data_IF_869583194713
#
_entry.id   IF_869583194713
#
_cell.length_a   1.000
_cell.length_b   1.000
_cell.length_c   1.000
_cell.angle_alpha   90.00
_cell.angle_beta   90.00
_cell.angle_gamma   90.00
#
_symmetry.space_group_name_H-M   'P 1'
#
loop_
_entity.id
_entity.type
_entity.pdbx_description
1 polymer ?
#
# COMPACT_ATOMS: atom_id res chain seq x y z
N UNK A 1 20.70 6.96 11.15
CA UNK A 1 21.29 5.86 10.75
C UNK A 1 22.26 5.23 11.83
N UNK A 2 21.92 3.79 12.66
CA UNK A 2 22.76 3.69 12.92
C UNK A 2 23.89 2.71 12.37
N UNK A 3 24.57 2.63 13.17
CA UNK A 3 26.59 2.46 12.61
C UNK A 3 26.34 0.62 11.85
N UNK A 4 25.22 0.12 12.36
CA UNK A 4 25.12 -1.50 11.73
C UNK A 4 24.38 -1.32 10.66
N UNK A 5 23.45 -0.67 10.46
CA UNK A 5 22.17 -0.62 9.54
C UNK A 5 23.44 0.20 8.33
N UNK A 6 24.12 0.77 8.27
CA UNK A 6 25.32 1.59 7.51
C UNK A 6 26.33 0.62 6.61
N UNK A 7 26.88 -0.32 7.73
CA UNK A 7 27.60 -1.75 7.09
C UNK A 7 26.62 -2.28 6.49
N UNK A 8 25.58 -2.53 6.62
CA UNK A 8 25.09 -3.71 6.07
C UNK A 8 24.62 -3.41 4.75
N UNK A 9 24.05 -1.88 4.44
CA UNK A 9 24.02 -1.12 3.61
C UNK A 9 24.90 -0.68 2.27
N UNK A 10 26.18 -0.73 2.66
CA UNK A 10 27.63 -0.97 2.25
C UNK A 10 27.67 -2.50 1.41
N UNK A 11 27.59 -3.04 2.05
CA UNK A 11 27.17 -4.53 1.84
C UNK A 11 26.29 -4.79 0.68
N UNK A 12 25.20 -4.79 1.10
CA UNK A 12 24.10 -5.11 0.13
C UNK A 12 24.63 -4.29 -1.49
N UNK A 13 25.29 -2.61 -1.39
CA UNK A 13 25.57 -2.10 -2.52
C UNK A 13 26.49 -2.99 -2.98
N UNK A 14 27.45 -3.35 -2.73
CA UNK A 14 28.63 -4.18 -3.33
C UNK A 14 28.25 -4.70 -3.98
N UNK A 15 27.51 -5.90 -3.97
CA UNK A 15 26.98 -7.40 -3.75
C UNK A 15 25.97 -6.98 -5.20
N UNK A 16 25.42 -5.63 -5.28
CA UNK A 16 24.96 -5.78 -6.56
C UNK A 16 25.95 -4.30 -7.73
N UNK A 17 26.47 -4.61 -7.74
CA UNK A 17 27.14 -3.60 -8.83
C UNK A 17 26.63 -2.77 -9.20
N UNK A 18 25.63 -1.61 -7.94
CA UNK A 18 25.12 -0.62 -8.07
C UNK A 18 26.19 0.37 -8.22
N UNK A 19 26.05 1.30 -9.90
CA UNK A 19 26.31 2.31 -9.86
C UNK A 19 25.87 3.35 -9.71
N UNK A 20 26.64 4.27 -9.15
CA UNK A 20 26.25 5.67 -8.12
C UNK A 20 26.40 6.65 -9.25
N UNK A 21 24.99 7.25 -9.10
CA UNK A 21 24.39 8.27 -9.89
C UNK A 21 24.42 9.77 -8.83
N UNK A 22 24.81 9.97 -7.81
CA UNK A 22 24.26 11.16 -7.09
C UNK A 22 25.17 12.32 -7.68
N UNK A 23 26.35 11.99 -8.53
CA UNK A 23 26.68 13.40 -8.79
C UNK A 23 25.87 14.07 -10.59
N UNK A 24 25.65 12.43 -10.96
CA UNK A 24 24.33 12.75 -11.78
C UNK A 24 23.18 13.86 -11.89
N UNK A 25 23.20 13.08 -10.78
CA UNK A 25 21.51 13.54 -10.00
C UNK A 25 22.04 15.30 -9.85
N UNK A 26 22.67 15.06 -9.24
CA UNK A 26 22.94 17.32 -8.46
C UNK A 26 23.04 17.57 -9.91
N UNK A 27 23.56 17.55 -10.86
CA UNK A 27 23.60 18.50 -12.04
C UNK A 27 22.35 18.58 -12.38
N UNK A 28 21.79 17.20 -12.80
CA UNK A 28 20.30 17.87 -13.55
C UNK A 28 19.36 18.51 -13.02
N UNK A 29 19.36 18.40 -11.75
CA UNK A 29 18.25 18.86 -10.43
C UNK A 29 16.70 19.20 -10.92
N UNK A 30 15.96 17.94 -11.51
CA UNK A 30 14.56 17.95 -11.72
C UNK A 30 13.89 17.89 -10.14
N UNK A 31 13.88 17.77 -9.29
CA UNK A 31 12.65 17.82 -8.00
C UNK A 31 12.10 19.14 -8.59
N UNK A 32 12.94 20.12 -8.80
CA UNK A 32 12.11 21.16 -8.57
C UNK A 32 11.32 21.35 -9.59
N UNK A 33 11.57 21.16 -10.98
CA UNK A 33 10.49 20.94 -12.52
C UNK A 33 9.12 19.67 -11.73
N UNK A 34 9.77 18.74 -11.56
CA UNK A 34 8.70 18.04 -10.98
C UNK A 34 7.52 18.22 -10.22
N UNK A 35 8.01 18.72 -9.17
CA UNK A 35 7.23 19.59 -8.04
C UNK A 35 6.22 20.34 -8.77
N UNK A 36 7.15 21.67 -9.35
CA UNK A 36 5.99 22.41 -10.38
C UNK A 36 4.67 21.95 -11.22
N UNK A 37 5.15 20.93 -11.88
CA UNK A 37 4.17 20.21 -12.94
C UNK A 37 3.32 19.40 -12.18
N UNK A 38 3.65 18.96 -11.24
CA UNK A 38 2.58 18.22 -10.18
C UNK A 38 1.62 18.66 -9.94
N UNK A 39 2.24 20.03 -9.18
CA UNK A 39 1.11 21.21 -8.79
C UNK A 39 0.31 21.94 -9.86
N UNK A 40 0.69 21.89 -10.91
CA UNK A 40 -0.28 22.49 -12.32
C UNK A 40 -1.16 21.25 -12.83
N UNK A 41 -0.75 20.51 -12.70
CA UNK A 41 -1.49 18.85 -12.90
C UNK A 41 -2.70 18.75 -11.81
N UNK A 42 -2.51 18.87 -10.65
CA UNK A 42 -3.70 19.31 -9.94
C UNK A 42 -4.50 20.03 -9.74
N UNK A 43 -4.23 21.62 -9.95
CA UNK A 43 -4.27 22.70 -10.37
C UNK A 43 -5.81 22.46 -11.49
N UNK A 44 -4.91 22.35 -12.67
CA UNK A 44 -5.95 21.26 -13.62
C UNK A 44 -6.93 20.44 -13.40
N UNK A 45 -6.23 19.66 -12.95
CA UNK A 45 -7.82 18.53 -12.55
C UNK A 45 -8.93 19.27 -11.51
N UNK A 46 -8.70 20.22 -10.52
CA UNK A 46 -9.59 21.13 -10.18
C UNK A 46 -10.29 21.86 -10.62
N UNK A 47 -9.71 22.71 -12.03
CA UNK A 47 -10.65 23.32 -12.72
C UNK A 47 -11.73 22.48 -13.79
N UNK A 48 -10.88 21.00 -14.17
CA UNK A 48 -11.95 20.22 -14.89
C UNK A 48 -12.15 19.55 -14.52
N UNK A 49 -12.29 19.49 -13.04
CA UNK A 49 -13.03 18.37 -12.14
C UNK A 49 -14.27 17.39 -12.61
N UNK A 50 -15.42 18.14 -13.62
CA UNK A 50 -16.28 17.21 -14.23
C UNK A 50 -16.06 16.68 -15.58
N UNK A 51 -14.69 17.33 -16.03
CA UNK A 51 -14.84 16.77 -17.15
C UNK A 51 -13.16 16.55 -17.57
N UNK A 52 -12.26 15.28 -16.49
CA UNK A 52 -11.26 14.93 -16.62
C UNK A 52 -11.44 14.34 -18.28
N UNK A 53 -11.85 13.59 -18.42
CA UNK A 53 -11.68 13.27 -19.99
C UNK A 53 -12.21 14.11 -21.36
N UNK A 54 -12.14 15.07 -20.95
CA UNK A 54 -12.35 16.18 -22.24
C UNK A 54 -11.10 15.76 -23.17
N UNK A 55 -11.13 15.69 -24.32
CA UNK A 55 -9.75 15.95 -24.97
C UNK A 55 -8.69 17.21 -24.75
N UNK A 56 -10.41 18.30 -24.46
CA UNK A 56 -9.21 19.98 -24.07
C UNK A 56 -8.32 19.57 -22.82
N UNK A 57 -8.71 18.87 -21.94
CA UNK A 57 -8.06 18.74 -20.10
C UNK A 57 -6.83 17.96 -21.04
N UNK A 58 -6.69 16.68 -21.26
CA UNK A 58 -5.38 16.31 -22.14
C UNK A 58 -4.86 17.15 -22.86
N UNK A 59 -5.01 18.19 -23.57
CA UNK A 59 -4.13 18.83 -24.25
C UNK A 59 -3.76 19.78 -23.82
N UNK A 60 -4.72 20.72 -22.64
CA UNK A 60 -4.04 21.44 -21.77
C UNK A 60 -2.71 20.98 -20.80
N UNK A 61 -2.72 19.74 -20.31
CA UNK A 61 -1.77 19.21 -19.47
C UNK A 61 -1.15 18.44 -19.95
N UNK A 62 -1.00 17.85 -20.92
CA UNK A 62 0.77 18.32 -21.93
C UNK A 62 1.34 19.04 -22.21
N UNK A 63 0.81 20.14 -22.42
CA UNK A 63 1.36 21.59 -22.38
C UNK A 63 1.77 21.61 -21.60
N UNK A 64 1.11 22.38 -20.36
CA UNK A 64 1.34 22.42 -18.86
C UNK A 64 2.51 21.54 -18.02
N UNK A 65 1.94 20.09 -18.48
CA UNK A 65 3.08 19.41 -17.78
C UNK A 65 4.28 18.60 -18.90
N UNK A 66 4.61 19.86 -19.61
CA UNK A 66 5.50 19.46 -20.40
C UNK A 66 6.98 18.09 -20.04
N UNK A 67 7.60 18.32 -19.41
CA UNK A 67 8.37 17.67 -18.34
C UNK A 67 8.07 16.38 -17.99
N UNK A 68 6.88 16.32 -17.56
CA UNK A 68 6.46 14.97 -17.30
C UNK A 68 5.68 14.06 -18.50
N UNK A 69 5.33 14.71 -18.90
CA UNK A 69 4.94 14.12 -20.29
C UNK A 69 5.73 13.22 -21.58
N UNK A 70 6.81 14.12 -21.36
CA UNK A 70 8.07 14.28 -22.47
C UNK A 70 9.66 13.21 -21.61
N UNK A 71 9.47 13.53 -20.45
CA UNK A 71 10.49 12.58 -20.08
C UNK A 71 10.12 11.80 -18.49
N UNK A 72 8.90 11.69 -18.05
CA UNK A 72 8.02 10.77 -17.06
C UNK A 72 6.85 10.59 -17.54
N UNK A 73 6.52 10.13 -18.61
CA UNK A 73 5.37 9.46 -19.28
C UNK A 73 4.72 9.17 -18.21
N UNK A 74 5.23 8.16 -17.94
CA UNK A 74 4.44 7.16 -16.66
C UNK A 74 3.97 7.82 -15.26
N UNK A 75 4.38 8.79 -14.80
CA UNK A 75 4.02 9.21 -13.54
C UNK A 75 2.93 10.34 -13.94
N UNK A 76 3.21 11.29 -15.46
CA UNK A 76 2.10 11.74 -16.07
C UNK A 76 1.00 10.77 -16.04
N UNK A 77 0.99 9.87 -16.43
CA UNK A 77 -0.63 9.12 -16.88
C UNK A 77 -1.40 8.82 -15.70
N UNK A 78 -0.03 8.17 -14.71
CA UNK A 78 -0.42 7.73 -13.14
C UNK A 78 -1.44 8.85 -12.59
N UNK A 79 -0.24 10.08 -12.84
CA UNK A 79 -0.91 11.47 -11.67
C UNK A 79 -2.08 11.82 -12.20
N UNK A 80 -2.34 12.22 -14.10
CA UNK A 80 -3.68 12.43 -14.40
C UNK A 80 -4.87 11.18 -14.60
N UNK A 81 -5.23 9.97 -14.59
CA UNK A 81 -5.51 8.97 -13.87
C UNK A 81 -5.92 8.95 -12.39
N UNK A 82 -5.74 9.76 -11.59
CA UNK A 82 -5.47 9.30 -10.06
C UNK A 82 -4.90 8.30 -9.71
N UNK A 83 -4.15 7.04 -10.34
CA UNK A 83 -3.59 5.85 -10.04
C UNK A 83 -2.40 5.92 -8.95
N UNK A 84 -1.90 7.32 -8.29
CA UNK A 84 -0.32 7.81 -8.14
C UNK A 84 -0.99 8.05 -6.23
N UNK A 85 -0.20 8.01 -5.41
CA UNK A 85 -0.24 8.85 -4.29
C UNK A 85 0.80 9.79 -4.29
N UNK A 86 -0.14 10.88 -4.38
CA UNK A 86 0.66 12.05 -4.43
C UNK A 86 1.23 12.50 -3.73
N UNK A 87 1.05 12.58 -2.34
CA UNK A 87 2.23 12.61 -1.23
C UNK A 87 2.71 12.39 -1.38
N UNK A 88 2.78 10.44 -1.32
CA UNK A 88 3.96 9.64 -1.38
C UNK A 88 5.31 10.75 -2.66
N UNK A 89 4.65 10.84 -3.41
CA UNK A 89 5.56 11.37 -4.65
C UNK A 89 6.33 12.47 -4.38
N UNK A 90 5.40 13.61 -3.38
CA UNK A 90 6.08 14.94 -2.83
C UNK A 90 7.10 14.38 -1.91
N UNK A 91 6.97 13.32 -1.27
CA UNK A 91 7.86 12.43 -0.65
C UNK A 91 8.96 12.65 -1.39
N UNK A 92 9.43 11.64 -2.23
CA UNK A 92 10.34 11.36 -2.96
C UNK A 92 10.78 12.56 -3.33
N UNK A 93 10.16 13.35 -4.01
CA UNK A 93 10.39 14.83 -4.40
C UNK A 93 11.63 15.53 -3.40
N UNK A 94 11.09 15.19 -2.11
CA UNK A 94 11.75 15.89 -1.05
C UNK A 94 13.13 15.70 -0.87
N UNK A 95 13.33 13.70 -1.07
CA UNK A 95 14.56 13.32 -1.30
C UNK A 95 15.58 13.67 -2.24
N UNK A 96 15.02 13.31 -3.61
CA UNK A 96 15.35 13.84 -4.71
C UNK A 96 16.33 15.23 -4.36
N UNK A 97 15.51 16.31 -3.90
CA UNK A 97 16.04 17.53 -3.77
C UNK A 97 17.38 17.59 -2.64
N UNK A 98 17.04 16.91 -1.34
CA UNK A 98 18.23 16.76 -0.92
C UNK A 98 19.62 16.23 -0.90
N UNK A 99 19.71 14.97 -2.13
CA UNK A 99 20.79 14.69 -3.32
C UNK A 99 21.05 15.87 -3.73
N UNK A 100 20.46 16.70 -4.54
CA UNK A 100 20.64 17.80 -5.83
C UNK A 100 21.34 18.61 -5.15
N UNK A 101 21.25 19.30 -3.74
CA UNK A 101 21.46 19.82 -2.38
C UNK A 101 22.79 19.69 -1.99
N UNK A 102 23.00 17.89 -2.15
CA UNK A 102 24.47 17.40 -1.66
C UNK A 102 24.57 17.32 -0.06
N UNK A 103 22.92 17.26 0.73
CA UNK A 103 22.68 16.77 1.76
C UNK A 103 22.75 15.21 1.83
N UNK A 104 22.34 14.86 1.13
CA UNK A 104 22.24 13.04 0.94
C UNK A 104 23.21 12.41 -0.36
N UNK A 105 23.14 11.26 -0.21
CA UNK A 105 23.90 10.55 -1.60
C UNK A 105 22.96 9.80 -2.55
N UNK A 106 22.74 8.69 -3.01
CA UNK A 106 22.20 8.03 -3.85
C UNK A 106 21.46 6.92 -2.92
N UNK A 107 22.82 6.47 -2.19
CA UNK A 107 22.52 5.30 -1.25
C UNK A 107 21.87 5.54 -0.09
N UNK A 108 22.28 6.68 0.69
CA UNK A 108 21.54 7.44 1.89
C UNK A 108 19.83 7.55 1.35
N UNK A 109 19.70 8.27 0.46
CA UNK A 109 18.41 8.18 -0.17
C UNK A 109 17.30 7.04 -0.76
N UNK A 110 18.43 5.97 -0.92
CA UNK A 110 17.53 4.81 -1.34
C UNK A 110 17.32 4.20 0.01
N UNK A 111 17.92 4.29 1.30
CA UNK A 111 17.56 3.39 1.98
C UNK A 111 16.63 4.57 2.98
N UNK A 112 16.61 5.25 2.79
CA UNK A 112 14.92 6.55 3.25
C UNK A 112 13.77 5.96 3.00
N UNK A 113 13.88 5.23 1.13
CA UNK A 113 12.79 6.03 0.53
C UNK A 113 12.30 3.58 0.46
N UNK A 114 13.34 3.25 0.58
CA UNK A 114 13.10 1.79 1.00
C UNK A 114 12.37 1.55 2.55
N UNK A 115 13.07 2.16 3.46
CA UNK A 115 12.21 2.49 4.83
C UNK A 115 10.90 3.03 4.73
N UNK A 116 10.64 3.69 4.10
CA UNK A 116 9.55 4.69 3.83
C UNK A 116 9.10 3.52 3.42
N UNK A 117 9.02 3.02 2.23
CA UNK A 117 7.78 1.93 1.55
C UNK A 117 7.94 0.25 2.82
N UNK A 118 8.98 0.08 3.12
CA UNK A 118 8.58 -1.11 4.00
C UNK A 118 7.75 -0.73 5.44
N UNK A 119 7.63 0.23 6.16
CA UNK A 119 6.45 0.78 6.48
C UNK A 119 5.24 1.62 6.30
N UNK A 120 5.24 1.33 4.93
CA UNK A 120 3.58 1.59 4.38
C UNK A 120 3.40 0.58 4.08
N UNK A 121 3.91 -0.73 3.65
CA UNK A 121 3.56 -1.52 3.02
C UNK A 121 3.21 -3.12 4.29
N UNK A 122 3.91 -2.97 5.17
CA UNK A 122 4.39 -3.97 6.24
C UNK A 122 3.71 -3.70 7.25
N UNK A 123 3.80 -2.18 8.14
CA UNK A 123 3.12 -1.63 9.17
C UNK A 123 1.79 -1.41 9.13
N UNK A 124 1.27 -1.18 7.88
CA UNK A 124 -0.41 -1.22 7.42
C UNK A 124 -0.70 -2.66 7.76
N UNK A 125 0.00 -3.20 7.11
CA UNK A 125 -0.78 -5.24 7.02
C UNK A 125 -1.00 -5.57 8.55
N UNK A 126 0.70 -5.45 9.33
CA UNK A 126 0.55 -5.54 10.32
C UNK A 126 -0.51 -5.09 11.23
N UNK A 127 -0.70 -3.57 11.36
CA UNK A 127 -1.54 -2.83 12.50
C UNK A 127 -2.97 -3.35 11.94
N UNK A 128 -3.20 -3.76 10.47
CA UNK A 128 -4.72 -4.01 9.98
C UNK A 128 -5.20 -5.33 10.47
N UNK A 129 -4.10 -6.23 10.50
CA UNK A 129 -4.81 -7.27 11.31
C UNK A 129 -4.51 -7.57 13.06
N UNK A 130 -3.78 -6.52 13.59
CA UNK A 130 -3.68 -6.57 15.22
C UNK A 130 -5.35 -5.42 15.23
N UNK A 131 -5.73 -4.77 14.39
CA UNK A 131 -6.86 -4.09 14.77
C UNK A 131 -8.26 -5.12 14.56
N UNK A 132 -7.96 -6.12 13.14
CA UNK A 132 -8.87 -7.42 13.39
C UNK A 132 -9.15 -8.14 14.60
N UNK A 133 -7.64 -8.17 14.88
CA UNK A 133 -7.63 -9.29 16.71
C UNK A 133 -8.31 -8.44 17.78
N UNK A 134 -8.29 -7.17 17.10
CA UNK A 134 -8.62 -6.04 18.61
C UNK A 134 -10.72 -6.20 18.54
N UNK A 135 -11.17 -5.84 17.40
CA UNK A 135 -12.26 -5.95 16.90
C UNK A 135 -12.85 -7.16 16.84
N UNK A 136 -12.35 -8.38 16.74
CA UNK A 136 -13.03 -9.78 17.39
C UNK A 136 -12.55 -10.15 18.68
N UNK A 137 -11.97 -9.16 19.54
CA UNK A 137 -11.86 -9.17 21.19
C UNK A 137 -13.38 -8.15 21.17
N UNK A 138 -13.13 -7.11 21.28
CA UNK A 138 -14.20 -6.27 21.26
C UNK A 138 -15.69 -6.39 21.00
N UNK A 139 -16.22 -7.39 19.76
CA UNK A 139 -17.19 -7.83 19.26
C UNK A 139 -17.52 -9.05 20.48
N UNK A 140 -17.05 -8.91 21.54
CA UNK A 140 -17.33 -10.66 22.09
C UNK A 140 -18.22 -10.26 23.55
N UNK A 141 -19.33 -9.79 22.91
CA UNK A 141 -20.69 -9.64 23.85
C UNK A 141 -21.55 -10.40 22.90
N UNK A 142 -20.87 -11.67 22.67
CA UNK A 142 -21.23 -13.13 22.30
C UNK A 142 -22.81 -13.03 23.76
N UNK A 143 -23.65 -12.79 23.18
CA UNK A 143 -25.02 -13.71 23.45
C UNK A 143 -24.79 -14.95 23.84
N UNK A 144 -24.29 -15.47 24.22
CA UNK A 144 -24.26 -16.96 24.44
C UNK A 144 -25.67 -17.68 24.28
N UNK A 145 -26.38 -18.05 22.87
CA UNK A 145 -27.65 -18.70 22.90
C UNK A 145 -27.49 -20.09 23.77
N UNK A 146 -28.03 -20.43 25.33
CA UNK A 146 -28.00 -20.85 25.92
C UNK A 146 -28.01 -22.44 25.07
N UNK A 147 -26.56 -23.24 25.83
CA UNK A 147 -25.98 -24.61 25.07
C UNK A 147 -26.98 -25.29 25.12
N UNK A 148 -27.62 -26.21 24.70
CA UNK A 148 -28.91 -27.25 24.41
C UNK A 148 -28.27 -28.68 25.04
N UNK A 149 -28.42 -28.82 26.73
CA UNK A 149 -28.11 -29.64 27.14
C UNK A 149 -28.33 -30.81 26.95
N UNK A 150 -27.08 -31.76 26.55
CA UNK A 150 -26.91 -32.80 25.56
C UNK A 150 -27.32 -34.09 26.56
N UNK A 151 -28.75 -34.44 26.67
CA UNK A 151 -28.98 -35.71 26.89
C UNK A 151 -28.29 -36.92 27.40
N UNK A 152 -27.22 -37.39 28.16
CA UNK A 152 -26.41 -38.45 28.06
C UNK A 152 -27.07 -39.88 27.42
N UNK A 153 -27.22 -40.66 26.63
CA UNK A 153 -28.50 -41.42 26.14
C UNK A 153 -27.20 -43.02 25.82
N UNK A 154 -27.06 -43.69 26.47
CA UNK A 154 -26.86 -44.47 27.03
C UNK A 154 -26.83 -46.10 25.63
N UNK A 155 -25.81 -46.76 25.13
CA UNK A 155 -25.90 -47.33 23.65
C UNK A 155 -27.34 -48.08 24.01
N UNK A 156 -27.59 -48.97 25.58
CA UNK A 156 -28.46 -49.37 25.24
C UNK A 156 -30.13 -48.73 24.77
N UNK A 157 -30.05 -47.54 25.53
CA UNK A 157 -31.44 -46.96 25.09
C UNK A 157 -31.53 -46.50 23.71
N UNK A 158 -30.12 -46.71 23.22
CA UNK A 158 -30.61 -45.86 21.80
C UNK A 158 -31.00 -47.12 20.76
N UNK A 159 -30.42 -48.72 21.41
CA UNK A 159 -31.04 -49.45 20.67
C UNK A 159 -32.60 -49.90 20.95
N UNK A 160 -33.02 -49.51 21.82
CA UNK A 160 -34.39 -50.16 22.67
C UNK A 160 -35.37 -48.80 21.59
N UNK A 161 -34.80 -47.88 21.13
CA UNK A 161 -35.28 -46.63 20.48
C UNK A 161 -35.60 -46.83 18.69
N UNK A 162 -34.41 -47.63 18.72
CA UNK A 162 -34.19 -48.26 16.95
C UNK A 162 -35.02 -49.46 16.66
N UNK A 163 -35.28 -50.16 17.65
CA UNK A 163 -36.24 -51.32 17.31
C UNK A 163 -37.92 -50.95 17.42
N UNK A 164 -37.91 -50.35 18.39
CA UNK A 164 -39.33 -49.40 18.26
C UNK A 164 -39.85 -49.04 16.97
N UNK A 165 -38.49 -47.97 16.41
CA UNK A 165 -39.17 -47.49 15.18
C UNK A 165 -39.12 -48.43 14.12
N UNK A 166 -37.96 -49.62 13.52
CA UNK A 166 -38.37 -50.63 12.96
C UNK A 166 -39.51 -51.68 13.20
N UNK A 167 -40.44 -51.61 14.18
CA UNK A 167 -41.52 -52.31 14.25
C UNK A 167 -43.01 -51.76 13.78
N UNK A 168 -42.37 -50.28 13.80
CA UNK A 168 -43.95 -49.44 13.35
C UNK A 168 -43.87 -49.42 12.03
N UNK A 169 -42.32 -49.71 11.26
CA UNK A 169 -42.83 -49.50 9.79
C UNK A 169 -43.18 -51.05 9.23
N UNK A 170 -43.22 -51.69 9.54
CA UNK A 170 -43.49 -53.44 9.35
C UNK A 170 -45.11 -53.62 9.74
N UNK A 171 -45.48 -52.72 10.07
CA UNK A 171 -47.32 -52.46 9.99
C UNK A 171 -47.69 -51.53 9.15
N UNK A 172 -47.49 -50.89 8.03
CA UNK A 172 -48.45 -50.30 7.14
C UNK A 172 -47.92 -51.07 5.84
#
# INVERSE_FOLDING_TARGET
>A
MDDKQRLQLKSMINENNVIDKTDMIRKLKHSKILRNEVNEMLQLKNLYKNNLSSPDFRDEAMNKCKFLFQYYTDIFNKLRKDELNVNMLFEFLDILEKIEQGQLDQHEASFKIGSTLKKMYIDSAVKHAENMEATDNENNEVKLKPKQESKDISWKHFKKIQKIQKNKKIKK
#
